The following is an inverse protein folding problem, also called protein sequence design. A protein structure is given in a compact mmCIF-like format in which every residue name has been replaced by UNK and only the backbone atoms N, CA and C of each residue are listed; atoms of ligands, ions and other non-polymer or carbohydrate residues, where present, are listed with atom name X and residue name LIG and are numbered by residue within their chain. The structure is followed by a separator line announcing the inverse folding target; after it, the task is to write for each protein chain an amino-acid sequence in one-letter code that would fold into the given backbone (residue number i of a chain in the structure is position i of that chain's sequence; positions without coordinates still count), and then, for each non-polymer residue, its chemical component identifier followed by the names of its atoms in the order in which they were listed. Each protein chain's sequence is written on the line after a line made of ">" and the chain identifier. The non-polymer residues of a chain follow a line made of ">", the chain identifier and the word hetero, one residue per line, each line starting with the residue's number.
data_IF_856468234628
#
_entry.id   IF_856468234628
#
_cell.length_a   1.000
_cell.length_b   1.000
_cell.length_c   1.000
_cell.angle_alpha   90.00
_cell.angle_beta   90.00
_cell.angle_gamma   90.00
#
_symmetry.space_group_name_H-M   'P 1'
#
loop_
_entity.id
_entity.type
_entity.pdbx_description
1 polymer ?
#
# COMPACT_ATOMS: atom_id res chain seq x y z
N UNK A 1 24.10 19.66 8.35
CA UNK A 1 24.21 18.43 7.68
C UNK A 1 23.04 17.54 6.87
N UNK A 2 22.95 16.78 6.24
CA UNK A 2 21.57 17.11 5.45
C UNK A 2 21.26 15.92 6.69
N UNK A 3 19.53 15.48 6.70
CA UNK A 3 19.10 14.50 7.18
C UNK A 3 18.49 14.19 6.16
N UNK A 4 19.03 12.53 5.43
CA UNK A 4 19.07 12.37 5.04
C UNK A 4 17.73 11.20 5.20
N UNK A 5 16.47 11.75 5.04
CA UNK A 5 14.99 11.41 5.20
C UNK A 5 15.03 10.28 4.14
N UNK A 6 14.72 9.19 4.40
CA UNK A 6 14.17 8.12 3.65
C UNK A 6 12.90 8.88 3.09
N UNK A 7 12.63 8.61 1.39
CA UNK A 7 11.61 8.94 0.93
C UNK A 7 10.47 7.73 1.29
N UNK A 8 9.40 8.31 1.80
CA UNK A 8 8.08 7.43 1.94
C UNK A 8 7.75 7.83 0.96
N UNK A 9 6.78 6.57 0.29
CA UNK A 9 5.94 6.57 -0.95
C UNK A 9 4.78 7.66 -0.49
N UNK A 10 4.31 8.84 -1.41
CA UNK A 10 3.20 9.55 -0.46
C UNK A 10 1.69 8.91 -0.45
N UNK A 11 0.89 9.72 0.27
CA UNK A 11 -0.20 9.33 0.52
C UNK A 11 -0.32 9.31 -0.66
N UNK A 12 -1.77 8.48 -1.29
CA UNK A 12 -1.96 7.96 -2.64
C UNK A 12 -1.19 7.45 -3.56
N UNK A 13 -0.06 6.71 -3.08
CA UNK A 13 0.57 5.88 -4.01
C UNK A 13 -0.42 4.43 -4.23
N UNK A 14 -0.43 3.82 -5.21
CA UNK A 14 -1.49 2.82 -5.69
C UNK A 14 -0.25 1.53 -5.46
N UNK A 15 -0.57 0.40 -5.41
CA UNK A 15 0.24 -1.06 -5.82
C UNK A 15 -0.78 -1.96 -6.12
N UNK A 16 -0.93 -3.00 -7.13
CA UNK A 16 -1.83 -3.86 -7.33
C UNK A 16 -1.06 -5.13 -6.84
N UNK A 17 -2.49 -6.22 -6.71
CA UNK A 17 -1.79 -7.50 -5.88
C UNK A 17 -0.89 -7.71 -6.89
N UNK A 18 0.29 -8.94 -5.88
CA UNK A 18 1.04 -9.30 -6.65
C UNK A 18 2.19 -8.32 -6.85
N UNK A 19 2.07 -6.81 -6.51
CA UNK A 19 3.44 -6.03 -6.16
C UNK A 19 3.77 -6.22 -5.37
N UNK A 20 5.37 -5.61 -5.27
CA UNK A 20 5.99 -5.41 -3.74
C UNK A 20 5.34 -4.18 -3.31
N UNK A 21 5.05 -4.31 -1.73
CA UNK A 21 4.52 -3.17 -0.95
C UNK A 21 5.66 -2.10 -0.81
N UNK A 22 5.56 -0.97 -1.59
CA UNK A 22 6.55 0.03 -1.98
C UNK A 22 6.74 0.77 0.09
N UNK A 23 5.69 0.87 0.41
CA UNK A 23 5.55 1.42 2.41
C UNK A 23 4.71 0.75 2.83
N UNK A 24 4.88 0.69 3.94
CA UNK A 24 4.37 0.39 5.40
C UNK A 24 3.50 1.59 5.80
N UNK A 25 2.43 0.80 5.55
CA UNK A 25 1.34 1.29 6.40
C UNK A 25 -0.23 0.91 6.15
N UNK A 26 -1.00 1.52 6.04
CA UNK A 26 -2.50 1.14 5.67
C UNK A 26 -2.73 1.34 4.51
N UNK A 27 -3.19 0.14 3.85
CA UNK A 27 -3.96 0.44 2.53
C UNK A 27 -5.22 0.30 2.32
N UNK A 28 -5.76 0.54 1.60
CA UNK A 28 -7.49 0.68 0.78
C UNK A 28 -7.76 0.01 -0.14
N UNK A 29 -8.47 -0.89 -0.79
CA UNK A 29 -9.24 -1.19 -1.87
C UNK A 29 -9.42 -0.24 -2.68
N UNK A 30 -9.13 0.20 -3.94
CA UNK A 30 -9.90 1.37 -4.38
C UNK A 30 -11.40 1.37 -4.74
N UNK A 31 -11.68 -0.19 -5.43
CA UNK A 31 -12.79 -0.15 -5.69
C UNK A 31 -13.86 -0.84 -4.98
N UNK A 32 -15.49 -0.62 -5.09
CA UNK A 32 -15.85 -1.14 -4.20
C UNK A 32 -16.39 -2.78 -4.25
N UNK A 33 -16.91 -3.52 -2.65
CA UNK A 33 -16.78 -2.45 -1.64
C UNK A 33 -14.85 -3.02 -1.20
N UNK A 34 -14.98 -1.44 -0.48
CA UNK A 34 -13.46 -1.42 -0.29
C UNK A 34 -13.12 -1.75 1.14
N UNK A 35 -12.06 -2.11 1.44
CA UNK A 35 -11.17 -2.32 2.66
C UNK A 35 -10.19 -2.54 2.86
N UNK A 36 -9.70 -2.35 4.04
CA UNK A 36 -8.38 -1.78 4.15
C UNK A 36 -7.66 -2.74 5.14
N UNK A 37 -6.20 -2.38 4.86
CA UNK A 37 -5.42 -3.96 5.12
C UNK A 37 -3.97 -2.75 6.00
N UNK A 38 -3.19 -3.53 6.98
CA UNK A 38 -1.57 -3.14 7.31
C UNK A 38 -1.02 -3.73 6.21
N UNK A 39 -0.14 -3.33 5.65
CA UNK A 39 1.03 -4.04 4.78
C UNK A 39 2.28 -3.60 4.99
N UNK A 40 3.34 -4.47 5.27
CA UNK A 40 4.07 -3.92 5.28
C UNK A 40 5.43 -3.96 3.94
N UNK A 41 6.06 -2.94 4.21
CA UNK A 41 7.27 -2.57 3.37
C UNK A 41 7.69 -4.11 2.89
N UNK A 42 7.61 -4.65 1.48
CA UNK A 42 8.67 -5.19 1.42
C UNK A 42 7.76 -6.67 0.97
N UNK A 43 6.28 -6.74 1.27
CA UNK A 43 5.19 -7.88 1.43
C UNK A 43 4.58 -7.13 0.08
N UNK A 44 4.38 -8.74 -0.27
CA UNK A 44 3.61 -8.49 -1.77
C UNK A 44 2.13 -8.20 -1.35
N UNK A 45 1.65 -7.11 -2.03
CA UNK A 45 0.10 -6.71 -2.01
C UNK A 45 -1.06 -8.12 -2.19
N UNK A 46 -1.55 -8.35 -1.17
CA UNK A 46 -2.30 -9.62 -1.17
C UNK A 46 -3.93 -9.38 -2.10
N UNK A 47 -4.73 -9.90 -2.19
CA UNK A 47 -5.65 -10.34 -3.53
C UNK A 47 -6.93 -9.45 -2.29
N UNK A 48 -7.98 -8.99 -2.91
CA UNK A 48 -9.02 -9.10 -1.91
C UNK A 48 -10.30 -9.82 -2.83
N UNK A 49 -10.70 -11.06 -1.88
CA UNK A 49 -11.98 -11.35 -2.51
C UNK A 49 -11.47 -12.10 -3.84
N UNK A 50 -10.17 -12.69 -3.62
CA UNK A 50 -9.81 -13.85 -4.80
C UNK A 50 -9.25 -13.05 -6.06
N UNK A 51 -9.35 -12.14 -6.00
CA UNK A 51 -9.46 -11.32 -7.11
C UNK A 51 -8.18 -9.85 -7.12
N UNK A 52 -7.68 -9.73 -7.94
CA UNK A 52 -6.51 -8.92 -7.96
C UNK A 52 -7.14 -7.33 -8.07
N UNK A 53 -6.75 -6.48 -6.94
CA UNK A 53 -7.04 -5.27 -6.91
C UNK A 53 -6.08 -3.70 -6.98
N UNK A 54 -6.63 -2.81 -6.89
CA UNK A 54 -5.54 -2.19 -6.97
C UNK A 54 -5.84 -1.23 -5.42
N UNK A 55 -4.72 -1.34 -4.90
CA UNK A 55 -4.54 -1.00 -3.25
C UNK A 55 -3.49 0.51 -3.46
N UNK A 56 -5.29 1.47 -2.23
CA UNK A 56 -3.99 3.04 -2.07
C UNK A 56 -3.86 2.92 -0.88
N UNK A 57 -2.31 3.86 -0.46
CA UNK A 57 -1.93 4.22 0.81
C UNK A 57 -2.46 5.40 1.16
N UNK A 58 -3.26 5.21 2.57
CA UNK A 58 -4.33 5.84 3.03
C UNK A 58 -3.42 6.39 4.54
N UNK A 59 -2.70 5.51 5.08
CA UNK A 59 -2.01 5.91 6.04
C UNK A 59 -0.86 5.59 6.47
N UNK A 60 0.58 6.36 7.04
CA UNK A 60 1.67 5.39 7.69
C UNK A 60 1.75 4.89 8.05
N UNK A 61 2.68 4.08 8.49
CA UNK A 61 2.57 2.20 9.64
C UNK A 61 3.53 3.45 11.07
#
# INVERSE_FOLDING_TARGET
>A
MTLTATKRAPLGTKARTGDTCPESGVWKVESSPSTTAPIAKGNRMPPYDGKAVTWVLIQYA
#
